data_IF_640072027768
#
_entry.id   IF_640072027768
#
_cell.length_a   1.000
_cell.length_b   1.000
_cell.length_c   1.000
_cell.angle_alpha   90.00
_cell.angle_beta   90.00
_cell.angle_gamma   90.00
#
_symmetry.space_group_name_H-M   'P 1'
#
loop_
_entity.id
_entity.type
_entity.pdbx_description
1 polymer ?
#
# COMPACT_ATOMS: atom_id res chain seq x y z
N UNK A 1 63.46 6.04 -41.65
CA UNK A 1 62.74 4.78 -41.87
C UNK A 1 63.61 3.72 -41.20
N UNK A 2 63.34 2.66 -40.43
CA UNK A 2 64.06 1.66 -40.52
C UNK A 2 63.28 0.26 -41.35
N UNK A 3 64.34 0.20 -42.11
CA UNK A 3 64.04 -0.96 -42.92
C UNK A 3 64.61 -2.20 -41.75
N UNK A 4 63.17 -3.34 -41.72
CA UNK A 4 63.34 -4.70 -40.87
C UNK A 4 63.79 -5.48 -42.41
N UNK A 5 64.86 -6.16 -42.37
CA UNK A 5 65.72 -7.65 -42.92
C UNK A 5 64.78 -8.56 -42.11
N UNK A 6 63.63 -9.56 -43.35
CA UNK A 6 63.51 -10.83 -42.61
C UNK A 6 64.01 -11.84 -43.62
N UNK A 7 64.17 -12.85 -43.23
CA UNK A 7 64.57 -14.01 -43.97
C UNK A 7 63.93 -14.73 -44.41
N UNK A 8 64.15 -15.18 -46.14
CA UNK A 8 63.09 -15.96 -46.64
C UNK A 8 63.11 -17.31 -46.14
N UNK A 9 62.36 -17.64 -45.74
CA UNK A 9 62.02 -19.37 -45.38
C UNK A 9 62.27 -20.41 -45.61
N UNK A 10 62.19 -20.38 -47.10
CA UNK A 10 63.05 -21.23 -47.93
C UNK A 10 64.31 -21.11 -48.43
N UNK A 11 64.86 -20.12 -48.48
CA UNK A 11 66.45 -19.91 -49.65
C UNK A 11 67.06 -19.37 -48.36
N UNK A 12 66.97 -18.74 -46.77
CA UNK A 12 67.30 -17.90 -46.40
C UNK A 12 67.58 -16.28 -46.72
N UNK A 13 67.38 -16.14 -48.12
CA UNK A 13 67.67 -14.82 -48.42
C UNK A 13 67.26 -13.64 -48.03
N UNK A 14 67.98 -12.28 -47.43
CA UNK A 14 67.51 -11.40 -47.40
C UNK A 14 66.61 -10.70 -47.90
N UNK A 15 65.05 -10.62 -47.19
CA UNK A 15 64.05 -9.96 -47.53
C UNK A 15 63.99 -8.77 -47.12
N UNK A 16 63.97 -7.23 -48.28
CA UNK A 16 63.96 -5.95 -47.77
C UNK A 16 62.36 -5.73 -47.90
N UNK A 17 61.88 -5.23 -46.87
CA UNK A 17 60.38 -4.34 -46.71
C UNK A 17 60.16 -3.35 -46.91
N UNK A 18 59.41 -3.11 -48.19
CA UNK A 18 59.34 -1.94 -48.38
C UNK A 18 58.15 -1.10 -47.35
N UNK A 19 58.20 -0.56 -46.54
CA UNK A 19 56.94 -0.42 -45.36
C UNK A 19 55.85 0.43 -45.42
N UNK A 20 55.35 0.42 -46.83
CA UNK A 20 54.00 1.51 -46.68
C UNK A 20 53.13 0.54 -46.43
N UNK A 21 52.95 -0.90 -45.83
CA UNK A 21 51.56 -0.69 -44.79
C UNK A 21 52.01 -1.82 -43.48
N UNK A 22 51.96 -1.28 -42.39
CA UNK A 22 51.88 -2.45 -41.61
C UNK A 22 50.61 -2.48 -41.11
N UNK A 23 49.52 -1.88 -41.93
CA UNK A 23 48.10 -2.12 -41.63
C UNK A 23 47.95 -3.42 -42.29
N UNK A 24 48.34 -4.21 -43.69
CA UNK A 24 47.82 -4.94 -44.39
C UNK A 24 48.93 -5.92 -44.27
N UNK A 25 48.42 -7.15 -44.49
CA UNK A 25 48.95 -8.35 -44.67
C UNK A 25 50.19 -8.02 -46.41
N UNK A 26 51.40 -8.29 -46.37
CA UNK A 26 52.03 -7.75 -47.14
C UNK A 26 52.27 -9.48 -48.16
N UNK A 27 51.80 -9.17 -49.76
CA UNK A 27 52.75 -10.09 -50.45
C UNK A 27 54.16 -9.86 -50.66
N UNK A 28 54.65 -10.55 -50.90
CA UNK A 28 56.58 -10.56 -50.78
C UNK A 28 56.91 -11.63 -51.49
N UNK A 29 57.85 -11.26 -52.73
CA UNK A 29 58.39 -12.48 -53.84
C UNK A 29 59.72 -12.58 -53.64
N UNK A 30 60.74 -13.67 -53.31
CA UNK A 30 61.62 -13.57 -52.72
C UNK A 30 62.50 -13.20 -53.69
N UNK A 31 63.90 -12.32 -54.17
CA UNK A 31 64.26 -12.46 -55.45
C UNK A 31 65.57 -13.43 -55.59
N UNK A 32 65.33 -13.93 -54.72
CA UNK A 32 66.40 -15.10 -54.82
C UNK A 32 66.34 -16.42 -55.49
N UNK A 33 65.17 -16.71 -54.84
CA UNK A 33 64.11 -18.19 -54.96
C UNK A 33 62.91 -18.09 -55.50
N UNK A 34 62.49 -16.77 -55.77
CA UNK A 34 61.23 -16.91 -56.25
C UNK A 34 59.62 -16.78 -55.47
N UNK A 35 59.87 -17.68 -54.24
CA UNK A 35 58.87 -18.18 -53.51
C UNK A 35 58.30 -16.82 -53.24
N UNK A 36 56.87 -17.08 -53.12
CA UNK A 36 56.07 -16.49 -52.98
C UNK A 36 56.05 -16.59 -51.15
N UNK A 37 55.49 -15.11 -50.35
CA UNK A 37 56.01 -15.62 -48.97
C UNK A 37 54.15 -14.15 -48.47
N UNK A 38 53.90 -14.58 -47.53
CA UNK A 38 52.84 -13.73 -47.02
C UNK A 38 53.20 -12.83 -45.51
N UNK A 39 53.90 -11.72 -45.46
CA UNK A 39 54.10 -11.14 -44.08
C UNK A 39 52.63 -10.95 -43.41
N UNK A 40 52.65 -11.20 -42.27
CA UNK A 40 51.01 -10.79 -41.47
C UNK A 40 52.10 -9.23 -40.66
N UNK A 41 50.82 -8.45 -40.86
CA UNK A 41 51.00 -7.18 -40.14
C UNK A 41 51.37 -7.22 -38.86
N UNK A 42 50.39 -8.32 -37.86
CA UNK A 42 50.76 -8.94 -36.48
C UNK A 42 52.09 -8.96 -36.08
N UNK A 43 53.15 -9.56 -37.43
CA UNK A 43 54.53 -10.01 -36.67
C UNK A 43 55.30 -9.09 -36.91
N UNK A 44 54.98 -7.78 -37.41
CA UNK A 44 55.81 -6.22 -37.57
C UNK A 44 55.52 -5.71 -35.96
N UNK A 45 56.63 -4.99 -35.39
CA UNK A 45 56.59 -4.31 -34.21
C UNK A 45 55.33 -3.27 -34.38
N UNK A 46 54.96 -2.63 -35.01
CA UNK A 46 53.93 -1.93 -35.45
C UNK A 46 52.74 -2.52 -35.31
N UNK A 47 52.51 -3.28 -36.36
CA UNK A 47 51.44 -3.87 -36.19
C UNK A 47 51.01 -4.83 -35.01
N UNK A 48 51.62 -5.42 -34.10
CA UNK A 48 51.46 -5.95 -32.76
C UNK A 48 51.43 -4.73 -31.39
N UNK A 49 51.82 -3.33 -31.72
CA UNK A 49 51.25 -2.77 -31.21
C UNK A 49 50.27 -1.71 -31.11
N UNK A 50 49.93 -1.67 -32.80
CA UNK A 50 48.20 -1.65 -33.08
C UNK A 50 47.30 -2.57 -32.59
N UNK A 51 47.58 -3.90 -32.60
CA UNK A 51 46.41 -5.09 -32.04
C UNK A 51 46.68 -4.73 -30.38
N UNK A 52 47.84 -4.33 -30.03
CA UNK A 52 47.24 -4.45 -28.43
C UNK A 52 46.52 -3.34 -28.13
N UNK A 53 46.66 -1.88 -28.90
CA UNK A 53 45.87 -0.41 -28.39
C UNK A 53 44.64 -1.04 -28.58
N UNK A 54 44.19 -1.66 -29.77
CA UNK A 54 42.75 -1.95 -30.04
C UNK A 54 42.58 -2.92 -29.25
N UNK A 55 43.06 -3.56 -28.35
CA UNK A 55 42.38 -4.73 -27.29
C UNK A 55 42.13 -3.78 -26.36
N UNK A 56 43.17 -2.85 -25.49
CA UNK A 56 42.82 -2.06 -24.95
C UNK A 56 41.66 -0.59 -24.86
N UNK A 57 41.32 -0.42 -26.14
CA UNK A 57 40.08 0.38 -25.97
C UNK A 57 38.85 -0.89 -26.09
N UNK A 58 39.16 -1.81 -26.93
CA UNK A 58 37.63 -2.91 -26.53
C UNK A 58 37.76 -2.97 -25.03
N UNK A 59 38.23 -3.47 -24.37
CA UNK A 59 38.81 -3.54 -22.77
C UNK A 59 38.14 -2.42 -22.16
N UNK A 60 38.40 -1.34 -22.55
CA UNK A 60 37.80 -0.24 -21.97
C UNK A 60 36.15 0.10 -22.30
N UNK A 61 36.04 0.05 -23.37
CA UNK A 61 34.54 -0.10 -23.89
C UNK A 61 33.90 -1.20 -23.03
N UNK A 62 34.71 -2.34 -22.56
CA UNK A 62 33.46 -3.39 -21.97
C UNK A 62 33.68 -2.97 -20.80
N UNK A 63 34.50 -2.42 -20.24
CA UNK A 63 34.36 -1.61 -18.84
C UNK A 63 33.67 -0.36 -18.15
N UNK A 64 33.70 0.31 -19.42
CA UNK A 64 32.47 1.52 -19.32
C UNK A 64 30.78 0.85 -19.30
N UNK A 65 30.82 -0.39 -20.48
CA UNK A 65 29.81 -0.42 -20.37
C UNK A 65 29.19 -1.76 -19.35
N UNK A 66 30.07 -2.69 -18.94
CA UNK A 66 29.58 -3.13 -17.76
C UNK A 66 29.14 -2.66 -16.10
N UNK A 67 29.73 -0.65 -16.32
CA UNK A 67 30.05 -0.07 -15.33
C UNK A 67 28.48 0.78 -15.40
N UNK A 68 28.01 1.25 -16.71
CA UNK A 68 26.68 1.80 -16.90
C UNK A 68 25.80 0.67 -16.75
N UNK A 69 26.12 -0.39 -16.87
CA UNK A 69 25.05 -2.01 -17.01
C UNK A 69 24.82 -1.99 -15.17
N UNK A 70 25.60 -1.70 -14.08
CA UNK A 70 25.96 -1.70 -12.86
C UNK A 70 25.03 -0.50 -12.01
N UNK A 71 25.57 0.64 -12.95
CA UNK A 71 24.81 2.04 -12.52
C UNK A 71 23.45 1.63 -12.80
N UNK A 72 22.74 1.19 -13.96
CA UNK A 72 21.23 1.46 -14.67
C UNK A 72 21.00 0.04 -13.08
N UNK A 73 21.03 -1.04 -13.33
CA UNK A 73 20.25 -2.24 -12.13
C UNK A 73 20.44 -1.28 -10.89
N UNK A 74 21.61 -0.61 -10.69
CA UNK A 74 21.50 0.07 -8.96
C UNK A 74 20.56 1.15 -8.99
N UNK A 75 20.09 1.92 -9.91
CA UNK A 75 18.89 3.14 -9.89
C UNK A 75 18.08 1.99 -9.66
N UNK A 76 17.34 1.38 -10.51
CA UNK A 76 16.40 0.17 -10.55
C UNK A 76 16.14 -0.59 -9.17
N UNK A 77 17.05 -0.83 -8.95
CA UNK A 77 16.98 -1.52 -7.35
C UNK A 77 16.31 -0.34 -6.48
N UNK A 78 17.69 1.18 -6.46
CA UNK A 78 16.99 2.07 -5.06
C UNK A 78 15.80 2.66 -5.76
N UNK A 79 15.61 2.96 -6.89
CA UNK A 79 13.72 2.89 -6.92
C UNK A 79 12.90 1.91 -6.86
N UNK A 80 13.22 0.49 -6.76
CA UNK A 80 12.15 -0.41 -6.21
C UNK A 80 12.08 -0.22 -4.44
N UNK A 81 13.04 -0.10 -3.78
CA UNK A 81 13.38 0.00 -2.63
C UNK A 81 12.86 0.76 -2.05
N UNK A 82 12.78 2.34 -2.81
CA UNK A 82 12.06 3.56 -2.53
C UNK A 82 10.65 3.35 -2.74
N UNK A 83 10.28 2.78 -3.44
CA UNK A 83 8.73 2.57 -3.91
C UNK A 83 7.89 1.60 -2.52
N UNK A 84 9.17 0.79 -2.06
CA UNK A 84 8.38 -0.23 -1.02
C UNK A 84 8.68 0.71 0.36
N UNK A 85 9.24 1.46 0.50
CA UNK A 85 9.41 1.99 1.60
C UNK A 85 8.70 3.36 1.64
N UNK A 86 8.24 3.76 0.24
CA UNK A 86 7.00 4.77 0.98
C UNK A 86 5.65 4.39 0.84
N UNK A 87 5.48 3.28 0.68
CA UNK A 87 4.22 2.32 1.06
C UNK A 87 4.10 1.45 2.36
N UNK A 88 4.74 1.08 2.68
CA UNK A 88 5.24 1.01 4.23
C UNK A 88 4.44 2.33 5.00
N UNK A 89 5.35 3.36 4.34
CA UNK A 89 5.43 4.88 5.34
C UNK A 89 3.91 5.36 5.15
N UNK A 90 3.06 5.20 4.04
CA UNK A 90 1.68 5.11 4.15
C UNK A 90 0.59 4.41 4.59
N UNK A 91 1.20 3.33 4.63
CA UNK A 91 -0.05 2.33 5.35
C UNK A 91 0.01 2.37 6.81
N UNK A 92 0.82 2.86 7.74
CA UNK A 92 0.76 3.18 9.21
C UNK A 92 -0.40 4.25 9.30
N UNK A 93 -0.42 5.11 8.95
CA UNK A 93 -1.23 5.97 9.29
C UNK A 93 -2.97 5.97 8.89
N UNK A 94 -2.86 4.69 7.89
CA UNK A 94 -4.18 4.52 6.99
C UNK A 94 -5.15 3.21 8.19
N UNK A 95 -3.80 2.80 8.68
CA UNK A 95 -4.26 1.76 9.57
C UNK A 95 -4.69 2.32 10.91
N UNK A 96 -3.91 3.19 11.41
CA UNK A 96 -3.85 4.21 12.39
C UNK A 96 -5.42 5.23 12.80
N UNK A 97 -5.54 5.61 11.74
CA UNK A 97 -7.06 6.17 11.03
C UNK A 97 -8.05 5.36 11.22
N UNK A 98 -8.15 3.73 10.39
CA UNK A 98 -8.98 3.11 10.58
C UNK A 98 -9.49 2.29 11.83
N UNK A 99 -8.33 2.27 12.87
CA UNK A 99 -8.39 1.94 14.18
C UNK A 99 -9.11 3.26 15.13
N UNK A 100 -8.47 4.30 14.94
CA UNK A 100 -9.20 5.38 15.84
C UNK A 100 -10.82 5.88 15.18
N UNK A 101 -11.22 5.51 13.91
CA UNK A 101 -12.41 5.61 13.48
C UNK A 101 -13.50 4.15 13.94
N UNK A 102 -12.79 3.62 13.97
CA UNK A 102 -13.68 2.37 14.44
C UNK A 102 -14.13 2.37 15.93
N UNK A 103 -12.58 2.43 16.97
CA UNK A 103 -12.98 3.09 18.43
C UNK A 103 -14.12 3.83 18.80
N UNK A 104 -14.29 5.42 18.05
CA UNK A 104 -14.51 6.29 17.79
C UNK A 104 -16.41 5.66 17.99
N UNK A 105 -16.22 5.42 17.00
CA UNK A 105 -17.83 4.66 16.60
C UNK A 105 -18.37 3.58 17.26
N UNK A 106 -17.70 2.70 18.32
CA UNK A 106 -17.74 1.65 19.41
C UNK A 106 -17.82 2.58 20.66
N UNK A 107 -17.33 3.24 21.23
CA UNK A 107 -17.25 4.15 22.46
C UNK A 107 -18.51 5.31 22.36
N UNK A 108 -18.94 5.85 21.49
CA UNK A 108 -19.45 7.07 21.05
C UNK A 108 -21.62 6.38 20.76
N UNK A 109 -21.24 5.30 19.88
CA UNK A 109 -22.68 4.83 19.44
C UNK A 109 -23.43 5.84 19.38
N UNK A 110 -23.07 6.70 18.32
CA UNK A 110 -24.03 7.77 17.64
C UNK A 110 -25.84 7.39 17.50
N UNK A 111 -26.45 8.32 18.36
CA UNK A 111 -27.89 7.92 18.52
C UNK A 111 -28.44 7.28 19.19
N UNK A 112 -27.48 6.17 20.32
CA UNK A 112 -28.14 5.85 21.06
C UNK A 112 -27.89 6.51 22.54
N UNK A 113 -28.95 5.85 23.20
CA UNK A 113 -29.17 6.55 24.54
C UNK A 113 -28.96 5.75 25.61
N UNK A 114 -28.00 5.52 26.73
CA UNK A 114 -28.28 4.74 27.68
C UNK A 114 -29.66 5.03 28.48
N UNK A 115 -30.41 4.43 29.12
CA UNK A 115 -31.30 4.52 30.27
C UNK A 115 -30.64 4.41 30.92
N UNK A 116 -31.01 5.66 32.19
CA UNK A 116 -30.51 5.67 33.62
C UNK A 116 -31.77 4.85 34.71
N UNK A 117 -32.61 4.85 33.99
CA UNK A 117 -33.90 4.43 34.67
C UNK A 117 -34.26 2.71 34.36
N UNK A 118 -34.83 1.86 34.49
CA UNK A 118 -35.32 0.52 34.83
C UNK A 118 -36.65 0.87 34.71
N UNK A 119 -37.58 -0.19 33.61
CA UNK A 119 -39.14 -0.27 33.60
C UNK A 119 -39.65 -0.37 34.96
N UNK A 120 -39.04 -1.01 36.03
CA UNK A 120 -39.79 -1.28 37.66
C UNK A 120 -39.96 0.61 38.28
N UNK A 121 -39.49 1.23 37.22
CA UNK A 121 -39.05 2.40 38.65
C UNK A 121 -40.16 3.18 37.93
N UNK A 122 -41.01 3.06 37.00
CA UNK A 122 -42.13 3.95 35.97
C UNK A 122 -43.18 3.13 36.44
N UNK A 123 -43.43 2.02 36.80
CA UNK A 123 -44.72 1.36 37.32
C UNK A 123 -45.52 2.49 38.52
N UNK A 124 -46.59 2.50 38.10
CA UNK A 124 -47.19 3.73 38.75
C UNK A 124 -47.30 5.12 38.85
N UNK A 125 -45.77 5.17 38.15
CA UNK A 125 -45.57 7.17 37.94
C UNK A 125 -46.85 7.94 37.41
N UNK A 126 -47.36 8.82 37.04
CA UNK A 126 -47.94 9.47 36.22
C UNK A 126 -47.16 9.61 35.09
N UNK A 127 -48.28 9.10 33.75
CA UNK A 127 -47.62 8.58 32.28
C UNK A 127 -47.30 10.30 31.89
N UNK A 128 -47.29 11.32 31.88
CA UNK A 128 -46.96 12.75 31.52
C UNK A 128 -45.68 13.06 32.13
N UNK A 129 -45.21 12.84 33.24
CA UNK A 129 -44.29 12.98 34.31
C UNK A 129 -43.07 11.42 33.08
N UNK A 130 -43.74 10.94 33.24
CA UNK A 130 -42.83 9.69 32.42
C UNK A 130 -42.41 9.67 31.00
N UNK A 131 -43.76 10.57 30.59
CA UNK A 131 -43.37 11.09 28.77
C UNK A 131 -41.95 12.27 28.44
N UNK A 132 -42.43 13.36 29.68
CA UNK A 132 -41.28 14.01 29.63
C UNK A 132 -39.96 13.82 30.18
N UNK A 133 -39.60 12.61 30.92
CA UNK A 133 -38.59 11.90 30.89
C UNK A 133 -37.59 11.54 29.87
N UNK A 134 -38.68 10.61 28.75
CA UNK A 134 -37.82 10.21 27.59
C UNK A 134 -37.93 11.09 26.47
N UNK A 135 -38.69 12.04 26.65
CA UNK A 135 -38.40 13.46 25.54
C UNK A 135 -37.08 13.96 26.14
N UNK A 136 -37.03 14.17 27.63
CA UNK A 136 -35.58 14.80 28.18
C UNK A 136 -34.45 13.88 27.30
N UNK A 137 -34.49 12.72 27.85
CA UNK A 137 -33.44 12.20 27.12
C UNK A 137 -33.08 12.33 25.86
N UNK A 138 -34.05 12.38 24.97
CA UNK A 138 -33.96 12.67 23.60
C UNK A 138 -34.71 11.88 22.51
N UNK A 139 -35.72 11.02 23.02
CA UNK A 139 -36.59 9.81 22.70
C UNK A 139 -37.42 10.87 21.49
N UNK A 140 -38.06 10.67 20.28
CA UNK A 140 -38.85 10.88 19.35
C UNK A 140 -39.93 10.81 19.27
N UNK A 141 -40.01 9.35 19.51
CA UNK A 141 -41.44 8.50 19.33
C UNK A 141 -42.14 7.99 20.18
N UNK A 142 -42.97 9.06 20.92
CA UNK A 142 -43.67 8.18 22.12
C UNK A 142 -45.28 8.41 21.68
N UNK A 143 -46.13 7.23 22.27
CA UNK A 143 -47.47 6.92 22.00
C UNK A 143 -47.77 6.20 23.53
N UNK A 144 -49.42 6.41 23.79
CA UNK A 144 -50.14 5.93 24.62
C UNK A 144 -50.82 5.39 24.17
N UNK A 145 -51.43 4.23 24.76
CA UNK A 145 -51.91 3.21 25.28
C UNK A 145 -52.98 3.40 26.57
N UNK A 146 -54.54 2.71 26.44
CA UNK A 146 -55.38 3.35 27.36
C UNK A 146 -55.88 1.85 28.22
N UNK A 147 -55.20 1.83 29.53
CA UNK A 147 -55.96 0.24 29.78
C UNK A 147 -56.99 0.79 30.90
N UNK A 148 -58.34 0.19 30.51
CA UNK A 148 -59.38 0.53 31.03
C UNK A 148 -59.90 -0.97 32.33
N UNK A 149 -59.36 -0.25 33.14
CA UNK A 149 -59.06 -1.63 34.24
C UNK A 149 -59.52 -1.20 35.60
N UNK A 150 -59.56 0.26 36.00
CA UNK A 150 -59.93 0.69 37.28
C UNK A 150 -61.40 1.08 37.46
N UNK A 151 -62.24 0.66 38.52
CA UNK A 151 -62.84 0.43 39.60
C UNK A 151 -63.12 1.45 40.16
N UNK A 152 -64.73 2.51 40.05
CA UNK A 152 -65.10 3.41 40.81
C UNK A 152 -65.62 3.22 42.09
N UNK A 153 -64.54 4.02 43.04
CA UNK A 153 -65.13 3.66 44.45
C UNK A 153 -63.85 2.74 45.22
N UNK A 154 -62.79 2.22 44.47
CA UNK A 154 -61.34 1.74 44.79
C UNK A 154 -60.37 2.89 44.79
N UNK A 155 -59.69 3.31 45.77
CA UNK A 155 -58.33 4.27 45.57
C UNK A 155 -57.69 4.12 44.27
N UNK A 156 -58.17 4.64 42.97
CA UNK A 156 -57.84 4.26 41.89
C UNK A 156 -57.31 5.37 41.12
N UNK A 157 -55.95 5.03 41.05
CA UNK A 157 -54.97 6.45 40.55
C UNK A 157 -55.26 6.00 39.36
N UNK A 158 -55.48 6.80 38.64
CA UNK A 158 -56.53 7.05 36.99
C UNK A 158 -54.78 8.16 36.14
N UNK A 159 -54.40 7.50 35.23
CA UNK A 159 -52.95 8.38 34.98
C UNK A 159 -52.26 7.49 35.15
N UNK A 160 -51.79 6.47 36.32
CA UNK A 160 -51.05 6.00 36.71
C UNK A 160 -50.10 4.93 35.75
N UNK A 161 -49.00 4.71 35.20
CA UNK A 161 -48.06 3.93 34.37
C UNK A 161 -48.55 2.57 34.80
N UNK A 162 -49.32 1.64 34.03
CA UNK A 162 -49.40 0.27 34.27
C UNK A 162 -48.12 -0.58 33.17
N UNK A 163 -47.54 -0.13 32.70
CA UNK A 163 -46.19 -0.82 31.55
C UNK A 163 -45.88 0.51 31.01
N UNK A 164 -44.34 0.40 30.65
CA UNK A 164 -43.49 1.21 29.62
C UNK A 164 -42.84 -0.29 28.59
N UNK A 165 -42.91 -0.11 26.91
CA UNK A 165 -42.07 -0.77 26.14
C UNK A 165 -41.50 -0.06 25.74
N UNK A 166 -39.90 -0.10 24.96
CA UNK A 166 -39.15 0.48 24.23
C UNK A 166 -38.91 -0.66 23.39
N UNK A 167 -39.38 -0.24 21.74
CA UNK A 167 -39.55 -1.32 20.76
C UNK A 167 -40.36 -2.36 21.02
N UNK A 168 -41.27 -2.73 22.32
CA UNK A 168 -41.93 -3.92 22.53
C UNK A 168 -41.12 -4.55 23.58
N UNK A 169 -40.08 -4.17 23.89
CA UNK A 169 -39.40 -4.60 25.59
C UNK A 169 -39.89 -3.95 26.40
N UNK A 170 -40.34 -4.61 27.30
CA UNK A 170 -40.85 -4.27 28.58
C UNK A 170 -40.32 -4.95 30.31
N UNK A 171 -38.83 -5.28 29.80
CA UNK A 171 -37.71 -5.56 31.07
C UNK A 171 -36.34 -4.96 30.77
N UNK A 172 -36.67 -4.14 30.30
CA UNK A 172 -35.11 -2.78 30.48
C UNK A 172 -34.84 -2.44 31.36
N UNK A 173 -33.54 -2.60 31.83
CA UNK A 173 -32.45 -2.06 32.89
C UNK A 173 -31.69 -0.94 32.35
N UNK A 174 -31.68 -0.21 33.92
CA UNK A 174 -30.76 1.09 33.86
C UNK A 174 -29.46 0.39 33.03
N UNK A 175 -28.89 1.26 32.32
CA UNK A 175 -27.37 0.82 31.41
C UNK A 175 -28.10 0.67 30.06
N UNK A 176 -29.13 0.03 29.53
CA UNK A 176 -29.16 -0.44 28.68
C UNK A 176 -29.81 0.83 27.46
N UNK A 177 -29.07 0.15 26.30
CA UNK A 177 -28.81 1.39 25.07
C UNK A 177 -30.01 1.68 23.83
N UNK A 178 -30.64 2.00 23.64
CA UNK A 178 -31.75 2.33 22.93
C UNK A 178 -31.29 3.14 21.50
N UNK A 179 -32.09 3.02 20.64
CA UNK A 179 -31.80 4.26 19.02
C UNK A 179 -32.99 5.36 19.55
N UNK A 180 -32.61 6.59 19.63
CA UNK A 180 -33.27 7.96 19.81
C UNK A 180 -34.68 7.71 19.38
N UNK A 181 -35.04 7.06 18.09
CA UNK A 181 -35.72 6.63 17.35
C UNK A 181 -37.22 5.19 17.56
N UNK A 182 -36.61 4.57 18.56
CA UNK A 182 -37.22 3.63 19.12
C UNK A 182 -38.51 4.10 19.63
N UNK A 183 -39.42 3.17 19.43
CA UNK A 183 -41.08 3.58 19.94
C UNK A 183 -41.20 3.11 20.98
N UNK A 184 -41.53 3.75 21.99
CA UNK A 184 -41.46 4.49 23.04
C UNK A 184 -43.37 3.66 23.27
N UNK A 185 -44.23 3.34 23.96
CA UNK A 185 -45.32 2.94 24.24
C UNK A 185 -45.69 2.85 25.55
N UNK A 186 -46.17 3.99 26.05
CA UNK A 186 -46.76 4.17 27.66
C UNK A 186 -48.07 3.87 28.16
N UNK A 187 -48.30 2.82 29.18
CA UNK A 187 -49.46 2.00 28.99
C UNK A 187 -50.26 2.68 30.34
N UNK A 188 -51.13 2.62 30.61
CA UNK A 188 -51.62 3.42 31.54
C UNK A 188 -53.03 3.70 32.26
N UNK A 189 -53.62 3.73 33.00
CA UNK A 189 -54.46 2.82 33.77
C UNK A 189 -55.96 4.12 33.40
N UNK A 190 -56.97 3.72 33.08
CA UNK A 190 -58.11 5.21 32.70
C UNK A 190 -59.56 4.01 33.07
N UNK A 191 -60.56 4.94 34.00
CA UNK A 191 -61.76 4.53 34.15
C UNK A 191 -62.62 3.69 32.75
N UNK A 192 -63.34 3.08 32.83
CA UNK A 192 -63.93 2.55 31.89
C UNK A 192 -65.13 3.69 31.47
N UNK A 193 -65.45 3.61 30.60
CA UNK A 193 -66.30 5.07 30.02
C UNK A 193 -67.85 4.38 30.01
#
# INVERSE_FOLDING_TARGET
MKLSKVHCKECGGILNLDIVSHIKNQKLVCPYCQSLYIYEAKYSEIGAELEADIELIRLKEEKENIKEFWKFKKLKEDQKVGFISLLILFSIPLIGFLVMTTNYLIVHRPGQIELPISEKKLHGENYKNVELKFEDMGFENIKYEKVRDLKLGLFAHSGNVSEVTINGDNDFKKGDNYNKKSKIKIYYHVFPK
#
